data_IF_706979601484
#
_entry.id   IF_706979601484
#
_cell.length_a   1.000
_cell.length_b   1.000
_cell.length_c   1.000
_cell.angle_alpha   90.00
_cell.angle_beta   90.00
_cell.angle_gamma   90.00
#
_symmetry.space_group_name_H-M   'P 1'
#
loop_
_entity.id
_entity.type
_entity.pdbx_description
1 polymer ?
#
# COMPACT_ATOMS: atom_id res chain seq x y z
N UNK A 1 -55.18 29.31 9.31
CA UNK A 1 -54.46 29.16 7.78
C UNK A 1 -55.22 27.59 8.01
N UNK A 2 -55.61 26.70 6.64
CA UNK A 2 -55.90 25.82 6.19
C UNK A 2 -54.64 24.55 6.79
N UNK A 3 -54.75 23.91 7.65
CA UNK A 3 -53.25 22.79 7.51
C UNK A 3 -54.32 21.80 6.28
N UNK A 4 -52.51 21.95 5.89
CA UNK A 4 -52.64 21.08 4.55
C UNK A 4 -51.91 20.13 5.32
N UNK A 5 -52.95 18.83 5.02
CA UNK A 5 -52.32 17.64 5.91
C UNK A 5 -51.73 16.84 4.32
N UNK A 6 -50.25 17.15 4.77
CA UNK A 6 -49.31 16.49 3.50
C UNK A 6 -49.02 15.08 4.00
N UNK A 7 -49.61 13.88 3.07
CA UNK A 7 -49.10 12.78 3.60
C UNK A 7 -47.66 12.57 3.12
N UNK A 8 -46.61 12.72 3.56
CA UNK A 8 -45.26 12.46 2.46
C UNK A 8 -44.03 12.17 3.98
N UNK A 9 -42.59 12.66 3.33
CA UNK A 9 -41.64 12.78 4.26
C UNK A 9 -41.63 14.12 4.71
N UNK A 10 -41.56 14.76 6.01
CA UNK A 10 -41.18 16.07 6.19
C UNK A 10 -39.43 15.68 7.00
N UNK A 11 -39.05 16.49 6.19
CA UNK A 11 -37.39 17.52 6.48
C UNK A 11 -37.20 18.14 6.73
N UNK A 12 -36.78 18.49 7.94
CA UNK A 12 -36.35 19.52 8.65
C UNK A 12 -35.07 19.48 9.22
N UNK A 13 -34.10 20.38 9.05
CA UNK A 13 -32.51 21.15 9.30
C UNK A 13 -32.27 22.21 10.11
N UNK A 14 -31.87 22.46 11.01
CA UNK A 14 -32.03 23.90 12.20
C UNK A 14 -30.29 23.79 12.52
N UNK A 15 -30.20 24.90 12.26
CA UNK A 15 -28.72 25.33 12.55
C UNK A 15 -28.75 27.26 12.42
N UNK A 16 -27.11 27.70 11.69
CA UNK A 16 -27.13 28.79 11.67
C UNK A 16 -28.73 29.43 10.73
N UNK A 17 -29.48 28.41 10.18
CA UNK A 17 -30.28 28.60 9.27
C UNK A 17 -31.06 27.72 9.89
N UNK A 18 -32.86 27.65 9.85
CA UNK A 18 -33.77 26.52 10.24
C UNK A 18 -34.94 26.48 8.42
N UNK A 19 -34.81 25.18 7.81
CA UNK A 19 -35.21 25.33 6.86
C UNK A 19 -36.26 23.74 6.37
N UNK A 20 -37.51 23.75 6.57
CA UNK A 20 -38.28 22.67 6.24
C UNK A 20 -38.63 22.13 4.34
N UNK A 21 -38.53 21.06 4.23
CA UNK A 21 -38.74 20.19 2.72
C UNK A 21 -39.82 19.46 3.44
N UNK A 22 -40.87 19.28 1.91
CA UNK A 22 -41.40 17.92 2.55
C UNK A 22 -41.64 17.28 0.78
N UNK A 23 -41.32 16.17 0.79
CA UNK A 23 -41.07 14.96 -0.66
C UNK A 23 -39.50 15.54 -0.89
N UNK A 24 -38.67 15.99 -0.55
CA UNK A 24 -37.77 17.19 -1.24
C UNK A 24 -36.43 16.64 -0.63
N UNK A 25 -35.36 15.86 -0.76
CA UNK A 25 -33.99 16.04 0.38
C UNK A 25 -33.36 17.01 -0.16
N UNK A 26 -33.67 18.08 -1.18
CA UNK A 26 -32.02 19.07 -1.60
C UNK A 26 -32.18 20.10 -0.87
N UNK A 27 -31.16 20.31 0.02
CA UNK A 27 -30.99 21.73 0.78
C UNK A 27 -29.92 22.64 -0.24
N UNK A 28 -30.07 23.69 -0.80
CA UNK A 28 -29.20 24.40 -1.11
C UNK A 28 -28.60 25.96 -0.41
N UNK A 29 -27.73 26.57 -0.82
CA UNK A 29 -27.49 28.01 -0.13
C UNK A 29 -27.46 27.94 1.66
N UNK A 30 -27.31 26.75 2.04
CA UNK A 30 -26.70 26.64 3.55
C UNK A 30 -25.56 27.30 4.49
N UNK A 31 -25.62 28.60 4.37
CA UNK A 31 -24.43 28.83 5.53
C UNK A 31 -23.64 27.84 6.27
N UNK A 32 -22.35 28.07 6.30
CA UNK A 32 -21.61 27.24 7.53
C UNK A 32 -22.09 26.55 8.68
N UNK A 33 -21.69 25.80 9.02
CA UNK A 33 -22.12 25.84 10.64
C UNK A 33 -22.69 24.47 10.80
N UNK A 34 -23.11 23.83 12.46
CA UNK A 34 -23.68 22.59 12.22
C UNK A 34 -25.11 22.82 12.38
N UNK A 35 -25.17 21.98 11.90
CA UNK A 35 -26.70 21.32 11.34
C UNK A 35 -27.42 20.16 12.52
N UNK A 36 -28.74 20.23 12.77
CA UNK A 36 -29.09 18.92 13.10
C UNK A 36 -30.37 19.07 12.29
N UNK A 37 -30.78 17.50 12.00
CA UNK A 37 -31.76 16.91 11.12
C UNK A 37 -33.04 16.56 11.61
N UNK A 38 -34.35 16.19 11.04
CA UNK A 38 -35.27 15.74 11.87
C UNK A 38 -36.01 15.31 10.38
N UNK A 39 -36.04 14.00 10.02
CA UNK A 39 -36.73 13.48 9.27
C UNK A 39 -37.92 12.34 9.80
N UNK A 40 -39.47 13.56 9.18
CA UNK A 40 -40.56 12.02 10.18
C UNK A 40 -41.21 11.94 8.89
N UNK A 41 -42.06 11.09 8.53
CA UNK A 41 -42.66 9.90 7.81
C UNK A 41 -43.65 9.70 8.32
N UNK A 42 -45.14 10.35 7.94
CA UNK A 42 -46.35 10.30 7.64
C UNK A 42 -47.11 11.47 7.71
N UNK A 43 -48.10 11.59 8.68
CA UNK A 43 -49.08 12.55 9.32
C UNK A 43 -48.09 13.94 9.86
N UNK A 44 -47.71 15.28 9.12
CA UNK A 44 -47.49 16.40 9.97
C UNK A 44 -47.91 16.52 11.46
N UNK A 45 -49.13 16.30 11.94
CA UNK A 45 -49.63 16.37 13.22
C UNK A 45 -49.42 14.91 14.45
N UNK A 46 -49.03 13.64 13.72
CA UNK A 46 -49.17 12.12 14.34
C UNK A 46 -47.29 11.73 13.03
N UNK A 47 -46.46 12.31 13.24
CA UNK A 47 -45.57 11.07 12.22
C UNK A 47 -45.55 9.97 12.72
N UNK A 48 -45.49 8.90 12.15
CA UNK A 48 -45.51 7.45 12.29
C UNK A 48 -43.85 7.15 12.64
N UNK A 49 -43.21 8.06 12.37
CA UNK A 49 -41.27 7.19 12.21
C UNK A 49 -40.46 9.16 12.45
N UNK A 50 -39.89 8.70 13.33
CA UNK A 50 -38.70 10.22 13.46
C UNK A 50 -37.64 9.33 13.49
N UNK A 51 -36.24 10.03 12.28
CA UNK A 51 -35.12 9.90 12.42
C UNK A 51 -34.63 10.95 12.62
N UNK A 52 -33.55 11.17 13.85
CA UNK A 52 -32.73 12.68 13.76
C UNK A 52 -31.44 12.43 13.37
N UNK A 53 -30.63 13.02 13.33
CA UNK A 53 -29.06 13.33 13.24
C UNK A 53 -28.35 14.92 13.26
N UNK A 54 -26.84 14.83 12.77
CA UNK A 54 -26.41 16.28 13.17
C UNK A 54 -25.29 15.91 11.55
N UNK A 55 -24.97 17.21 11.06
CA UNK A 55 -23.89 17.29 9.90
C UNK A 55 -23.61 18.90 10.06
N UNK A 56 -22.46 18.49 9.47
CA UNK A 56 -21.45 19.94 9.47
C UNK A 56 -21.38 21.04 7.85
N UNK A 57 -21.54 21.77 7.96
CA UNK A 57 -21.76 22.40 6.58
C UNK A 57 -19.87 23.02 6.79
N UNK A 58 -18.96 23.03 6.50
CA UNK A 58 -17.94 23.88 6.90
C UNK A 58 -17.72 25.25 5.90
N UNK A 59 -17.24 26.16 6.62
CA UNK A 59 -16.66 27.82 6.09
C UNK A 59 -16.22 27.31 4.65
N UNK A 60 -17.12 27.78 3.73
CA UNK A 60 -15.99 27.54 2.13
C UNK A 60 -14.81 28.67 2.63
N UNK A 61 -13.66 27.59 2.13
CA UNK A 61 -11.86 28.80 2.13
C UNK A 61 -11.07 27.70 3.34
N UNK A 62 -11.51 27.21 4.19
CA UNK A 62 -10.58 26.19 5.34
C UNK A 62 -10.69 24.96 4.04
N UNK A 63 -9.08 24.58 3.81
CA UNK A 63 -9.33 23.34 3.20
C UNK A 63 -9.49 22.32 4.10
N UNK A 64 -9.60 20.99 3.60
CA UNK A 64 -9.38 20.17 4.90
C UNK A 64 -7.92 19.50 4.93
N UNK A 65 -7.33 19.29 5.99
CA UNK A 65 -5.97 19.28 6.49
C UNK A 65 -5.52 18.12 5.55
N UNK A 66 -4.66 17.95 4.82
CA UNK A 66 -4.09 16.39 4.33
C UNK A 66 -3.16 16.06 5.42
N UNK A 67 -2.98 14.96 5.68
CA UNK A 67 -2.13 14.06 6.21
C UNK A 67 -2.44 13.15 6.43
N UNK A 68 -1.24 12.01 6.89
CA UNK A 68 -1.03 10.35 7.09
C UNK A 68 0.10 10.26 8.26
N UNK A 69 -0.04 8.83 8.43
CA UNK A 69 0.58 8.47 9.46
C UNK A 69 1.97 7.31 8.41
N UNK A 70 2.89 7.04 8.24
CA UNK A 70 3.70 5.77 8.17
C UNK A 70 3.67 4.86 9.37
N UNK A 71 3.11 3.98 8.90
CA UNK A 71 2.61 2.91 9.41
C UNK A 71 3.68 1.78 10.24
N UNK A 72 3.97 1.10 8.71
CA UNK A 72 5.07 0.52 9.28
C UNK A 72 6.08 0.48 7.67
N UNK A 73 7.42 -0.05 7.68
CA UNK A 73 8.14 -0.60 6.64
C UNK A 73 8.45 -1.88 6.87
N UNK A 74 8.47 -2.31 5.74
CA UNK A 74 8.94 -3.73 5.28
C UNK A 74 9.89 -3.95 4.35
N UNK A 75 10.36 -4.92 4.65
CA UNK A 75 11.59 -5.52 3.48
C UNK A 75 11.33 -7.00 2.81
N UNK A 76 10.97 -7.26 2.05
CA UNK A 76 10.70 -8.71 1.74
C UNK A 76 11.87 -9.40 0.57
N UNK A 77 12.87 -10.55 1.48
CA UNK A 77 13.12 -11.17 1.06
C UNK A 77 12.67 -11.91 0.34
N UNK A 78 13.40 -13.05 -1.05
CA UNK A 78 14.42 -12.11 -1.60
C UNK A 78 14.08 -11.14 -3.05
N UNK A 79 13.12 -10.81 -2.87
CA UNK A 79 12.41 -9.97 -3.96
C UNK A 79 13.11 -8.46 -4.00
N UNK A 80 13.74 -8.10 -2.99
CA UNK A 80 14.41 -6.63 -3.03
C UNK A 80 13.36 -5.70 -2.86
N UNK A 81 12.06 -5.95 -2.68
CA UNK A 81 11.38 -5.13 -3.04
C UNK A 81 10.35 -4.64 -0.98
N UNK A 82 11.09 -3.82 -0.67
CA UNK A 82 10.09 -3.03 0.49
C UNK A 82 9.26 -2.51 0.12
N UNK A 83 8.35 -2.53 1.39
CA UNK A 83 7.64 -1.25 1.13
C UNK A 83 7.14 -0.14 2.67
N UNK A 84 5.96 0.38 2.06
CA UNK A 84 5.59 1.58 3.23
C UNK A 84 4.63 1.96 3.30
N UNK A 85 3.77 0.99 4.15
CA UNK A 85 2.12 1.15 4.48
C UNK A 85 1.80 2.48 5.24
N UNK A 86 0.71 3.16 4.62
CA UNK A 86 0.40 4.55 5.31
C UNK A 86 -1.58 4.16 5.63
N UNK A 87 -1.37 4.99 6.50
CA UNK A 87 -2.57 4.33 7.83
C UNK A 87 -2.77 5.97 8.29
N UNK A 88 -4.04 6.31 8.90
CA UNK A 88 -4.58 7.65 9.48
C UNK A 88 -4.19 8.96 8.16
N UNK A 89 -5.16 8.40 7.04
CA UNK A 89 -4.88 9.29 5.90
C UNK A 89 -6.32 10.19 6.37
N UNK A 90 -5.79 11.94 6.28
CA UNK A 90 -6.84 12.63 6.10
C UNK A 90 -6.78 13.74 5.32
N UNK A 91 -8.23 14.05 4.78
CA UNK A 91 -8.51 14.89 3.72
C UNK A 91 -9.96 15.30 3.19
N UNK A 92 -10.21 15.85 2.31
CA UNK A 92 -11.78 15.42 1.75
C UNK A 92 -11.73 14.01 1.23
N UNK A 93 -13.12 13.33 2.08
CA UNK A 93 -13.85 12.30 1.42
C UNK A 93 -14.11 12.07 -0.08
N UNK A 94 -14.56 13.16 -1.00
CA UNK A 94 -14.98 13.79 -2.16
C UNK A 94 -13.99 13.57 -2.81
N UNK A 95 -12.63 13.34 -2.86
CA UNK A 95 -11.40 13.76 -3.84
C UNK A 95 -10.17 12.49 -3.61
N UNK A 96 -9.57 12.36 -4.64
CA UNK A 96 -8.63 10.98 -5.16
C UNK A 96 -7.23 11.62 -4.46
N UNK A 97 -5.93 11.64 -3.50
CA UNK A 97 -4.85 11.73 -3.11
C UNK A 97 -3.57 11.24 -4.26
N UNK A 98 -3.07 12.11 -4.47
CA UNK A 98 -1.51 11.89 -5.48
C UNK A 98 -0.20 11.78 -4.23
N UNK A 99 0.48 10.52 -4.08
CA UNK A 99 1.25 10.40 -3.48
C UNK A 99 2.87 10.75 -4.23
N UNK A 100 4.02 10.53 -3.86
CA UNK A 100 5.07 11.29 -4.23
C UNK A 100 6.19 10.26 -3.27
N UNK A 101 7.25 9.83 -3.83
CA UNK A 101 8.47 8.84 -2.75
C UNK A 101 9.25 9.94 -3.22
N UNK A 102 10.26 9.86 -2.21
CA UNK A 102 11.16 11.25 -2.58
C UNK A 102 12.49 10.19 -1.73
N UNK A 103 14.00 10.00 -2.48
CA UNK A 103 15.05 9.75 -2.33
C UNK A 103 16.02 10.56 -2.71
N UNK A 104 16.82 11.11 -1.56
CA UNK A 104 17.64 12.33 -2.00
C UNK A 104 17.21 13.10 -2.31
N UNK A 105 16.17 13.44 -2.41
CA UNK A 105 15.56 15.02 -2.94
C UNK A 105 14.43 14.90 -4.33
N UNK A 106 15.18 13.76 -5.21
CA UNK A 106 14.37 13.55 -6.47
C UNK A 106 13.13 12.52 -6.25
N UNK A 107 12.07 13.05 -6.97
CA UNK A 107 10.75 12.02 -6.49
C UNK A 107 11.33 10.72 -7.77
N UNK A 108 11.24 9.43 -6.96
CA UNK A 108 11.37 8.06 -7.50
C UNK A 108 10.11 7.41 -7.44
N UNK A 109 8.91 7.90 -7.16
CA UNK A 109 7.69 6.91 -7.13
C UNK A 109 6.89 7.89 -7.40
N UNK A 110 5.65 7.91 -8.20
CA UNK A 110 4.46 8.63 -7.76
C UNK A 110 2.86 7.86 -8.13
N UNK A 111 2.14 7.94 -7.51
CA UNK A 111 1.19 7.26 -7.76
C UNK A 111 -0.89 8.15 -7.26
N UNK A 112 -1.70 7.09 -7.47
CA UNK A 112 -3.37 8.03 -6.74
C UNK A 112 -3.30 6.64 -5.72
N UNK A 113 -3.61 7.58 -4.50
CA UNK A 113 -4.59 6.66 -3.15
C UNK A 113 -5.97 7.69 -3.22
N UNK A 114 -7.06 6.41 -3.98
CA UNK A 114 -8.20 6.82 -4.13
C UNK A 114 -8.71 7.32 -2.81
N UNK A 115 -10.30 8.02 -2.58
CA UNK A 115 -10.92 8.38 -1.56
C UNK A 115 -11.17 6.44 -0.99
N UNK A 116 -11.60 5.79 -1.38
CA UNK A 116 -12.40 4.58 -1.09
C UNK A 116 -10.99 3.78 -0.61
N UNK A 117 -9.43 3.66 -0.95
CA UNK A 117 -8.36 3.33 -0.34
C UNK A 117 -7.97 4.07 0.70
N UNK A 118 -8.14 5.11 0.88
CA UNK A 118 -7.68 5.95 1.81
C UNK A 118 -8.37 5.93 3.21
N UNK A 119 -10.42 5.65 2.80
CA UNK A 119 -10.99 5.49 3.59
C UNK A 119 -10.90 4.16 4.39
N UNK A 120 -10.16 3.22 3.53
CA UNK A 120 -10.19 1.74 4.00
C UNK A 120 -9.18 1.60 5.24
N UNK A 121 -8.02 2.70 5.34
CA UNK A 121 -7.37 2.79 6.41
C UNK A 121 -5.96 2.33 6.44
N UNK A 122 -5.80 1.72 5.30
CA UNK A 122 -4.42 0.96 4.83
C UNK A 122 -4.30 1.43 3.26
N UNK A 123 -3.02 1.91 3.09
CA UNK A 123 -2.37 1.85 1.79
C UNK A 123 -1.08 1.33 1.84
N UNK A 124 -0.62 0.71 0.56
CA UNK A 124 0.47 0.43 0.53
C UNK A 124 1.46 0.82 -0.66
N UNK A 125 2.44 1.41 -0.49
CA UNK A 125 4.15 1.37 -1.70
C UNK A 125 4.41 0.38 -1.54
N UNK A 126 5.02 -0.10 -2.48
CA UNK A 126 5.69 -1.29 -3.05
C UNK A 126 6.58 -1.53 -3.97
N UNK A 127 7.97 -1.98 -4.36
CA UNK A 127 8.78 -2.20 -5.27
C UNK A 127 9.85 -0.79 -4.93
N UNK A 128 10.03 -0.74 -3.04
CA UNK A 128 10.96 0.63 -2.38
C UNK A 128 11.93 -0.46 -2.18
N UNK A 129 13.66 0.09 -2.71
CA UNK A 129 14.51 -0.79 -2.08
C UNK A 129 14.90 -0.37 -0.20
N UNK A 130 15.72 -0.97 -0.11
CA UNK A 130 16.49 -0.52 1.06
C UNK A 130 17.12 0.84 0.88
N UNK A 131 16.78 1.41 2.05
CA UNK A 131 16.95 3.52 1.58
C UNK A 131 16.05 4.01 2.87
N UNK A 132 16.77 5.47 2.84
CA UNK A 132 15.53 6.23 3.35
C UNK A 132 14.92 7.14 2.57
N UNK A 133 13.53 7.35 2.93
CA UNK A 133 12.75 7.94 1.94
C UNK A 133 12.20 9.08 2.74
N UNK A 134 11.28 10.20 1.75
CA UNK A 134 10.53 11.09 2.07
C UNK A 134 9.12 11.04 1.55
N UNK A 135 7.63 10.95 2.24
CA UNK A 135 7.01 10.28 1.82
C UNK A 135 5.78 12.01 1.69
N UNK A 136 5.17 12.04 0.91
CA UNK A 136 4.25 13.51 1.14
C UNK A 136 2.89 12.52 -0.07
N UNK A 137 2.02 13.47 0.37
CA UNK A 137 0.38 12.84 -0.31
C UNK A 137 -0.11 14.24 -0.57
N UNK A 138 -0.69 14.81 -1.50
CA UNK A 138 -1.48 15.72 -1.77
C UNK A 138 -2.77 15.47 -2.49
N UNK A 139 -3.29 16.24 -1.98
CA UNK A 139 -4.88 16.36 -2.82
C UNK A 139 -5.40 17.94 -3.33
N UNK A 140 -5.61 17.70 -4.42
CA UNK A 140 -6.69 18.76 -4.97
C UNK A 140 -8.45 19.21 -4.82
N UNK A 141 -8.37 20.36 -3.71
CA UNK A 141 -9.82 20.21 -3.10
C UNK A 141 -10.65 21.06 -3.52
N UNK A 142 -10.01 22.00 -5.20
CA UNK A 142 -10.95 22.93 -5.76
C UNK A 142 -11.94 22.28 -6.29
N UNK A 143 -12.81 21.47 -6.60
CA UNK A 143 -13.89 20.96 -6.34
C UNK A 143 -14.77 20.60 -5.36
N UNK A 144 -14.11 20.70 -3.96
CA UNK A 144 -14.83 20.60 -2.90
C UNK A 144 -15.24 22.41 -2.26
N UNK A 145 -14.47 23.26 -2.40
CA UNK A 145 -14.03 24.43 -1.06
C UNK A 145 -13.97 25.87 -2.33
N UNK A 146 -13.79 25.56 -3.74
CA UNK A 146 -14.13 26.89 -4.61
C UNK A 146 -12.79 27.65 -4.43
N UNK A 147 -12.03 27.69 -3.52
CA UNK A 147 -10.87 28.47 -3.29
C UNK A 147 -9.20 28.15 -3.29
N UNK A 148 -9.65 26.83 -2.84
CA UNK A 148 -8.12 26.41 -2.37
C UNK A 148 -8.04 24.78 -3.58
N UNK A 149 -5.98 24.94 -3.84
CA UNK A 149 -5.98 24.79 -4.68
C UNK A 149 -5.67 23.02 -4.47
N UNK A 150 -4.45 22.50 -4.87
CA UNK A 150 -3.42 21.54 -4.31
C UNK A 150 -2.71 21.65 -2.74
N UNK A 151 -3.57 21.05 -1.64
CA UNK A 151 -2.86 20.69 -0.33
C UNK A 151 -2.17 19.52 0.04
N UNK A 152 -0.68 19.76 0.49
CA UNK A 152 0.13 19.14 0.64
C UNK A 152 0.42 18.51 1.91
N UNK A 153 0.06 17.01 2.21
CA UNK A 153 0.63 16.88 3.86
C UNK A 153 2.50 17.56 4.04
N UNK A 154 3.09 17.47 5.03
CA UNK A 154 4.21 17.78 6.07
C UNK A 154 5.28 16.40 4.85
N UNK A 155 6.19 16.34 4.68
CA UNK A 155 6.95 15.05 4.63
C UNK A 155 7.09 14.58 5.41
N UNK A 156 7.13 13.18 5.62
CA UNK A 156 6.77 11.96 6.51
C UNK A 156 7.83 10.99 6.16
N UNK A 157 9.28 10.87 6.87
CA UNK A 157 10.52 9.80 6.65
C UNK A 157 9.55 8.79 7.02
N UNK A 158 10.05 8.08 5.99
CA UNK A 158 10.45 6.21 6.42
C UNK A 158 11.42 5.77 5.72
N UNK A 159 12.05 4.43 6.51
CA UNK A 159 13.14 4.06 6.72
C UNK A 159 12.68 2.57 6.21
N UNK A 160 13.22 2.24 5.30
CA UNK A 160 13.41 0.39 5.03
C UNK A 160 15.07 -0.21 4.92
N UNK A 161 14.74 -1.09 6.02
CA UNK A 161 15.99 -1.54 6.65
C UNK A 161 15.92 -3.22 6.38
N UNK A 162 16.88 -3.90 6.24
CA UNK A 162 17.02 -5.40 6.68
C UNK A 162 16.17 -5.82 7.92
N UNK A 163 15.54 -6.73 7.95
CA UNK A 163 15.39 -7.10 9.21
C UNK A 163 15.87 -7.62 10.21
N UNK A 164 15.62 -7.42 11.41
CA UNK A 164 17.42 -8.18 12.43
C UNK A 164 17.89 -8.91 12.53
N UNK A 165 17.49 -9.73 11.29
CA UNK A 165 17.86 -10.90 11.39
C UNK A 165 19.13 -11.43 9.92
N UNK A 166 19.26 -10.19 9.54
CA UNK A 166 19.33 -10.21 8.01
C UNK A 166 18.23 -10.80 7.02
N UNK A 167 18.11 -10.91 5.87
CA UNK A 167 17.78 -11.80 4.83
C UNK A 167 18.23 -13.40 5.07
N UNK A 168 18.87 -13.44 6.09
CA UNK A 168 19.65 -15.14 5.52
C UNK A 168 20.11 -15.44 4.73
N UNK A 169 20.74 -16.77 4.87
CA UNK A 169 21.42 -17.63 3.92
C UNK A 169 19.69 -18.11 3.03
N UNK A 170 19.59 -17.94 1.57
CA UNK A 170 18.84 -18.15 0.80
C UNK A 170 19.60 -18.57 -0.67
N UNK A 171 18.79 -20.23 -0.38
CA UNK A 171 19.16 -21.27 -1.39
C UNK A 171 18.01 -21.31 -2.81
N UNK A 172 18.91 -20.81 -3.65
CA UNK A 172 17.41 -20.67 -5.13
C UNK A 172 17.33 -22.02 -5.25
N UNK A 173 15.70 -22.25 -5.63
CA UNK A 173 15.68 -23.96 -6.24
C UNK A 173 15.42 -23.94 -8.02
N UNK A 174 16.02 -22.99 -8.57
CA UNK A 174 16.19 -22.47 -10.10
C UNK A 174 16.72 -21.81 -10.60
N UNK A 175 18.16 -21.77 -11.61
CA UNK A 175 18.10 -20.94 -12.09
C UNK A 175 18.55 -21.42 -13.44
N UNK A 176 18.87 -20.15 -14.72
CA UNK A 176 18.24 -20.01 -15.85
C UNK A 176 19.17 -19.30 -16.75
N UNK A 177 20.70 -20.30 -17.00
CA UNK A 177 21.69 -20.06 -17.28
C UNK A 177 21.57 -20.01 -18.92
N UNK A 178 20.86 -19.49 -19.42
CA UNK A 178 20.46 -18.99 -21.02
C UNK A 178 21.47 -18.16 -21.57
N UNK A 179 22.55 -16.98 -20.55
CA UNK A 179 23.37 -15.76 -20.91
C UNK A 179 22.54 -14.59 -21.34
N UNK A 180 21.53 -14.11 -20.17
CA UNK A 180 20.86 -12.91 -20.72
C UNK A 180 21.50 -12.04 -19.58
N UNK A 181 22.19 -12.78 -19.06
CA UNK A 181 22.73 -11.96 -17.05
C UNK A 181 22.02 -11.92 -15.85
N UNK A 182 20.88 -12.56 -15.92
CA UNK A 182 19.75 -12.49 -14.67
C UNK A 182 19.77 -14.18 -14.86
N UNK A 183 19.58 -14.65 -13.51
CA UNK A 183 19.63 -15.99 -13.04
C UNK A 183 20.63 -17.38 -13.56
N UNK A 184 21.95 -16.72 -14.62
CA UNK A 184 22.63 -17.44 -15.18
C UNK A 184 23.61 -18.58 -14.20
N UNK A 185 23.87 -18.16 -13.21
CA UNK A 185 24.55 -19.18 -11.80
C UNK A 185 23.54 -19.54 -10.54
N UNK A 186 24.17 -20.73 -10.18
CA UNK A 186 23.52 -21.34 -8.67
C UNK A 186 23.83 -20.36 -7.92
N UNK A 187 23.15 -19.34 -7.57
CA UNK A 187 23.55 -18.17 -6.78
C UNK A 187 22.83 -18.15 -5.78
N UNK A 188 23.79 -18.69 -4.73
CA UNK A 188 22.82 -18.08 -3.21
C UNK A 188 23.33 -16.95 -2.32
N UNK A 189 22.56 -16.71 -2.22
CA UNK A 189 22.04 -15.24 -1.39
C UNK A 189 23.03 -15.33 0.04
N UNK A 190 23.29 -14.12 0.54
CA UNK A 190 24.22 -14.02 1.81
C UNK A 190 25.03 -15.53 2.06
N UNK A 191 25.64 -15.71 1.11
CA UNK A 191 26.41 -17.00 1.49
C UNK A 191 28.03 -16.88 2.09
N UNK A 192 28.67 -17.53 3.36
CA UNK A 192 29.60 -16.80 3.79
C UNK A 192 30.66 -17.38 3.12
N UNK A 193 31.79 -16.73 3.55
CA UNK A 193 33.07 -16.57 2.64
C UNK A 193 33.67 -19.13 3.22
N UNK A 194 34.15 -19.57 2.91
CA UNK A 194 34.38 -20.49 2.74
C UNK A 194 33.49 -22.19 3.08
N UNK A 195 32.47 -21.06 2.79
CA UNK A 195 30.75 -22.40 2.26
C UNK A 195 31.02 -23.71 1.00
N UNK A 196 31.33 -24.83 1.78
CA UNK A 196 31.32 -26.04 0.61
C UNK A 196 30.10 -26.37 0.31
N UNK A 197 30.10 -26.30 -1.03
CA UNK A 197 28.81 -26.76 -1.91
C UNK A 197 29.22 -27.88 -2.83
N UNK A 198 28.69 -28.93 -2.63
CA UNK A 198 28.44 -30.26 -3.89
C UNK A 198 27.12 -30.75 -4.06
N UNK A 199 26.95 -30.45 -5.58
CA UNK A 199 25.76 -30.62 -6.40
C UNK A 199 26.10 -32.47 -7.00
N UNK A 200 25.01 -33.11 -6.97
CA UNK A 200 24.42 -34.18 -7.14
C UNK A 200 23.20 -34.80 -8.54
N UNK A 201 23.74 -35.52 -9.46
CA UNK A 201 22.74 -35.66 -10.33
C UNK A 201 21.28 -36.72 -9.11
N UNK A 202 20.20 -37.39 -10.02
CA UNK A 202 19.04 -38.05 -9.49
C UNK A 202 19.75 -39.21 -8.87
N UNK A 203 21.38 -39.87 -9.50
CA UNK A 203 21.68 -41.02 -9.20
C UNK A 203 22.89 -40.71 -7.84
N UNK A 204 22.37 -39.55 -7.46
CA UNK A 204 23.67 -39.59 -6.55
C UNK A 204 25.13 -38.99 -7.06
N UNK A 205 25.39 -39.04 -8.21
CA UNK A 205 26.70 -39.16 -8.91
C UNK A 205 27.08 -37.53 -8.87
N UNK A 206 28.16 -37.13 -8.41
CA UNK A 206 28.69 -35.82 -8.18
C UNK A 206 28.97 -35.27 -9.76
N UNK A 207 28.01 -34.07 -9.63
CA UNK A 207 28.43 -33.12 -10.78
C UNK A 207 29.21 -31.71 -10.90
N UNK A 208 28.86 -31.50 -9.22
CA UNK A 208 29.96 -30.06 -8.96
C UNK A 208 30.37 -30.29 -7.30
N UNK A 209 31.74 -29.38 -7.04
CA UNK A 209 32.23 -30.06 -5.80
C UNK A 209 33.20 -28.23 -5.90
N UNK A 210 32.71 -27.26 -4.50
CA UNK A 210 33.33 -26.50 -4.23
C UNK A 210 33.66 -26.35 -2.63
N UNK A 211 35.23 -26.16 -1.71
CA UNK A 211 35.16 -25.70 -0.82
C UNK A 211 35.17 -24.69 -0.25
N UNK A 212 35.25 -23.44 -1.27
CA UNK A 212 34.42 -21.90 -1.39
C UNK A 212 33.87 -21.52 -2.42
N UNK A 213 32.49 -22.15 -2.11
CA UNK A 213 31.25 -21.66 -3.41
C UNK A 213 31.71 -20.01 -3.64
N UNK A 214 31.74 -19.75 -4.87
CA UNK A 214 31.51 -18.32 -4.75
C UNK A 214 30.53 -17.59 -6.28
N UNK A 215 29.65 -18.63 -6.29
CA UNK A 215 27.94 -18.15 -6.77
C UNK A 215 28.48 -18.96 -8.24
N UNK A 216 29.48 -19.70 -9.05
CA UNK A 216 30.16 -19.60 -9.72
C UNK A 216 29.76 -20.76 -11.28
N UNK A 217 28.99 -21.55 -10.06
CA UNK A 217 28.02 -22.55 -10.85
C UNK A 217 27.24 -22.46 -11.93
N UNK A 218 27.59 -22.12 -13.60
CA UNK A 218 26.52 -22.21 -14.77
C UNK A 218 25.74 -23.49 -15.12
N UNK A 219 26.34 -24.28 -14.37
CA UNK A 219 25.49 -25.77 -14.98
C UNK A 219 25.83 -26.40 -16.18
N UNK A 220 27.34 -25.39 -16.88
CA UNK A 220 27.42 -25.94 -18.05
C UNK A 220 27.75 -27.42 -18.67
N UNK A 221 28.15 -28.26 -17.74
CA UNK A 221 28.51 -29.52 -17.28
C UNK A 221 27.71 -30.51 -17.49
N UNK A 222 26.08 -30.08 -17.45
CA UNK A 222 24.98 -30.84 -16.99
C UNK A 222 23.79 -30.37 -18.08
N UNK A 223 23.19 -31.33 -18.45
CA UNK A 223 21.40 -31.53 -18.66
C UNK A 223 20.93 -30.45 -17.69
N UNK A 224 20.02 -29.65 -18.64
CA UNK A 224 18.37 -29.13 -17.71
C UNK A 224 17.92 -30.38 -17.05
N UNK A 225 17.47 -30.08 -16.22
CA UNK A 225 16.78 -30.87 -15.31
C UNK A 225 17.10 -30.40 -13.66
N UNK A 226 16.82 -31.54 -13.12
CA UNK A 226 16.69 -31.32 -11.27
C UNK A 226 17.92 -32.23 -10.69
N UNK A 227 18.61 -31.31 -9.93
CA UNK A 227 19.81 -31.40 -9.23
C UNK A 227 19.87 -31.83 -7.53
N UNK A 228 20.82 -32.11 -6.72
CA UNK A 228 20.46 -31.84 -5.16
C UNK A 228 21.87 -31.18 -4.92
N UNK A 229 21.95 -30.47 -3.77
CA UNK A 229 22.65 -29.80 -3.55
C UNK A 229 23.08 -30.36 -1.97
N UNK A 230 24.58 -30.30 -1.41
CA UNK A 230 24.54 -30.40 -0.08
C UNK A 230 25.31 -29.05 0.27
N UNK A 231 24.60 -28.38 0.99
CA UNK A 231 25.63 -27.07 1.46
C UNK A 231 26.13 -27.00 2.62
N UNK A 232 27.10 -26.20 3.06
CA UNK A 232 27.61 -26.50 4.57
C UNK A 232 28.30 -25.21 4.70
N UNK A 233 27.77 -24.55 5.82
CA UNK A 233 27.99 -22.93 6.18
C UNK A 233 28.14 -23.32 7.01
N UNK A 234 29.47 -22.37 7.69
CA UNK A 234 29.71 -22.26 9.39
C UNK A 234 29.44 -23.59 10.33
N UNK A 235 29.99 -25.25 9.46
CA UNK A 235 29.17 -26.11 9.82
C UNK A 235 28.03 -26.83 9.90
N UNK A 236 26.97 -25.68 9.33
CA UNK A 236 25.43 -26.07 9.55
C UNK A 236 25.31 -27.06 7.95
N UNK A 237 24.67 -27.63 7.92
CA UNK A 237 24.27 -28.80 6.69
C UNK A 237 23.00 -28.13 5.97
N UNK A 238 22.73 -27.46 4.97
CA UNK A 238 21.82 -27.58 3.93
C UNK A 238 21.58 -28.22 3.10
N UNK A 239 20.36 -28.88 2.93
CA UNK A 239 19.95 -29.34 1.75
C UNK A 239 19.07 -29.86 0.95
N UNK A 240 18.86 -29.50 -0.36
CA UNK A 240 17.70 -29.09 -0.91
C UNK A 240 17.96 -29.72 -2.51
N UNK A 241 17.12 -28.84 -3.50
CA UNK A 241 17.04 -29.19 -4.82
C UNK A 241 17.36 -27.58 -5.76
N UNK A 242 18.14 -28.00 -6.63
CA UNK A 242 17.90 -26.74 -7.70
C UNK A 242 17.44 -27.35 -9.38
N UNK A 243 16.60 -26.83 -9.52
CA UNK A 243 16.30 -27.16 -11.14
C UNK A 243 17.84 -26.21 -11.96
N UNK A 244 18.14 -26.62 -13.11
CA UNK A 244 18.79 -26.26 -14.08
C UNK A 244 17.52 -26.17 -15.40
N UNK A 245 17.37 -24.74 -15.50
CA UNK A 245 16.30 -24.42 -17.10
C UNK A 245 16.96 -23.60 -17.97
N UNK A 246 17.42 -23.78 -18.95
CA UNK A 246 17.49 -23.00 -20.21
C UNK A 246 16.90 -22.11 -21.02
N UNK A 247 15.68 -22.86 -20.94
CA UNK A 247 14.52 -22.22 -22.00
C UNK A 247 15.24 -22.42 -23.46
N UNK A 248 14.12 -23.20 -23.96
CA UNK A 248 14.12 -23.76 -25.70
C UNK A 248 13.35 -22.40 -26.26
#
# INVERSE_FOLDING_TARGET
MPLVNIIGVRIEINGPVSRTQFNNPLFTELPAGTYTYTIAYGDDTTPACIKTGTFDILPSGIPDPVNFVVATTAYVCPEEDGSISLTGITGSADTDFTFEVYQDGDVIQTGTITADQAASGLFVISGLPLGTYQVQIAQNQTAVNTCVGLIASPFVEAIIVEPAGGCGLFVPNIFTPNGDNSNDTFFIRNLPANSKLVITNRWGKQVFSSNNYQNNWTGDDVTDGVYYYQLVVEGERYTGWVEVMRGN
#
